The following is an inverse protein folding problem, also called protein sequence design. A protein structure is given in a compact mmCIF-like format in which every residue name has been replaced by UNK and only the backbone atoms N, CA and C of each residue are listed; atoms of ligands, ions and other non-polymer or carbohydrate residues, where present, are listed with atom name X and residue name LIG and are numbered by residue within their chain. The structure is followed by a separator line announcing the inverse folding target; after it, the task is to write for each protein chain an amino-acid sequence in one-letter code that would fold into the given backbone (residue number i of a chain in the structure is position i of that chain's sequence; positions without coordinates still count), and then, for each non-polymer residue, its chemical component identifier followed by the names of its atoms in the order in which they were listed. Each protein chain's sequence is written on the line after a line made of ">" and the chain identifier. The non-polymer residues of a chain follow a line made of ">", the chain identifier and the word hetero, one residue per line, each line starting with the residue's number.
data_IF_464461100210
#
_entry.id   IF_464461100210
#
_cell.length_a   1.000
_cell.length_b   1.000
_cell.length_c   1.000
_cell.angle_alpha   90.00
_cell.angle_beta   90.00
_cell.angle_gamma   90.00
#
_symmetry.space_group_name_H-M   'P 1'
#
loop_
_entity.id
_entity.type
_entity.pdbx_description
1 polymer ?
#
# COMPACT_ATOMS: atom_id res chain seq x y z
N UNK A 1 -46.61 31.34 -44.43
CA UNK A 1 -47.88 31.03 -43.94
C UNK A 1 -47.11 31.47 -42.26
N UNK A 2 -46.99 32.60 -41.87
CA UNK A 2 -46.67 33.10 -40.83
C UNK A 2 -47.83 32.72 -39.19
N UNK A 3 -46.90 32.13 -38.26
CA UNK A 3 -47.42 32.58 -37.22
C UNK A 3 -46.57 32.86 -35.92
N UNK A 4 -46.27 33.84 -35.13
CA UNK A 4 -45.91 34.01 -34.23
C UNK A 4 -46.86 33.29 -32.74
N UNK A 5 -46.47 33.55 -32.31
CA UNK A 5 -46.96 33.32 -30.65
C UNK A 5 -46.13 33.84 -29.66
N UNK A 6 -46.57 34.71 -28.92
CA UNK A 6 -46.08 35.69 -27.39
C UNK A 6 -46.34 35.16 -26.20
N UNK A 7 -45.90 35.16 -25.20
CA UNK A 7 -45.96 34.26 -24.35
C UNK A 7 -47.27 35.64 -23.02
N UNK A 8 -48.19 35.29 -22.41
CA UNK A 8 -49.09 35.41 -21.71
C UNK A 8 -49.03 35.59 -20.13
N UNK A 9 -48.34 36.20 -19.65
CA UNK A 9 -47.87 36.42 -18.15
C UNK A 9 -49.08 36.33 -16.81
N UNK A 10 -49.59 35.71 -15.87
CA UNK A 10 -50.53 35.70 -15.16
C UNK A 10 -49.97 35.61 -13.44
N UNK A 11 -50.21 36.35 -12.91
CA UNK A 11 -49.89 36.63 -11.33
C UNK A 11 -50.35 35.85 -10.33
N UNK A 12 -50.12 34.66 -9.99
CA UNK A 12 -50.86 33.95 -8.95
C UNK A 12 -49.77 33.21 -7.92
N UNK A 13 -48.89 33.10 -8.23
CA UNK A 13 -47.43 31.92 -7.58
C UNK A 13 -47.06 32.15 -6.09
N UNK A 14 -47.30 33.47 -5.85
CA UNK A 14 -46.28 34.23 -4.73
C UNK A 14 -46.83 33.92 -3.37
N UNK A 15 -48.22 33.67 -3.25
CA UNK A 15 -48.79 33.54 -1.83
C UNK A 15 -48.75 32.21 -1.45
N UNK A 16 -48.78 31.03 -2.27
CA UNK A 16 -48.49 30.43 -1.75
C UNK A 16 -47.52 29.27 -1.29
N UNK A 17 -45.92 29.92 -1.56
CA UNK A 17 -44.58 29.75 -1.02
C UNK A 17 -44.47 30.62 0.06
N UNK A 18 -45.05 31.30 0.64
CA UNK A 18 -44.84 31.96 1.59
C UNK A 18 -45.62 30.77 3.17
N UNK A 19 -46.78 30.20 2.75
CA UNK A 19 -47.08 29.44 3.78
C UNK A 19 -46.14 28.25 3.70
N UNK A 20 -45.53 27.64 3.06
CA UNK A 20 -44.65 26.23 2.91
C UNK A 20 -43.55 26.92 3.72
N UNK A 21 -42.96 27.46 3.51
CA UNK A 21 -42.13 28.16 4.01
C UNK A 21 -41.85 28.86 5.51
N UNK A 22 -43.15 29.50 5.88
CA UNK A 22 -43.22 29.34 7.74
C UNK A 22 -43.40 28.25 8.21
N UNK A 23 -44.23 27.31 7.68
CA UNK A 23 -44.56 25.90 8.32
C UNK A 23 -43.36 25.02 8.33
N UNK A 24 -42.08 24.83 7.97
CA UNK A 24 -40.96 24.62 7.41
C UNK A 24 -40.16 25.07 8.78
N UNK A 25 -39.85 26.43 9.07
CA UNK A 25 -39.54 27.35 9.77
C UNK A 25 -40.08 27.07 11.34
N UNK A 26 -41.36 26.57 11.51
CA UNK A 26 -42.07 26.51 12.28
C UNK A 26 -41.53 24.95 13.00
N UNK A 27 -41.55 24.09 11.87
CA UNK A 27 -40.90 22.35 12.58
C UNK A 27 -39.63 22.51 12.78
N UNK A 28 -38.70 23.21 12.19
CA UNK A 28 -37.32 23.08 12.82
C UNK A 28 -37.30 23.71 13.98
N UNK A 29 -37.94 24.73 14.48
CA UNK A 29 -38.13 25.22 15.67
C UNK A 29 -39.04 24.74 16.96
N UNK A 30 -39.27 23.91 16.49
CA UNK A 30 -39.85 22.59 17.17
C UNK A 30 -38.87 21.40 17.17
N UNK A 31 -38.23 21.24 16.40
CA UNK A 31 -37.30 20.27 16.53
C UNK A 31 -36.12 20.26 17.22
N UNK A 32 -35.64 21.51 17.05
CA UNK A 32 -34.58 22.64 18.05
C UNK A 32 -35.17 22.30 19.34
N UNK A 33 -36.03 23.06 19.88
CA UNK A 33 -36.43 22.81 21.21
C UNK A 33 -37.09 21.34 21.62
N UNK A 34 -37.48 20.47 20.95
CA UNK A 34 -37.19 19.16 21.15
C UNK A 34 -35.62 18.41 21.35
N UNK A 35 -35.08 18.48 20.62
CA UNK A 35 -33.72 18.54 20.53
C UNK A 35 -32.86 18.91 22.50
N UNK A 36 -33.01 19.96 22.28
CA UNK A 36 -32.77 20.67 23.91
C UNK A 36 -33.62 20.54 25.19
N UNK A 37 -34.88 20.16 24.62
CA UNK A 37 -35.27 18.91 26.34
C UNK A 37 -34.96 17.69 26.32
N UNK A 38 -34.89 16.81 25.17
CA UNK A 38 -33.88 15.63 25.28
C UNK A 38 -32.47 15.33 25.57
N UNK A 39 -31.34 16.76 25.42
CA UNK A 39 -30.02 16.96 25.54
C UNK A 39 -29.50 18.11 26.31
N UNK A 40 -29.88 18.19 27.39
CA UNK A 40 -29.79 19.23 28.32
C UNK A 40 -28.06 19.42 28.46
N UNK A 41 -27.47 18.68 28.15
CA UNK A 41 -26.14 18.39 29.12
C UNK A 41 -25.14 18.62 27.72
N UNK A 42 -25.00 18.28 26.33
CA UNK A 42 -24.19 18.09 25.15
C UNK A 42 -23.43 19.54 24.80
N UNK A 43 -23.25 20.96 26.01
CA UNK A 43 -22.98 21.79 25.33
C UNK A 43 -21.85 22.19 26.22
N UNK A 44 -21.01 22.42 26.30
CA UNK A 44 -19.67 23.07 27.80
C UNK A 44 -18.95 21.70 28.17
N UNK A 45 -17.80 21.29 27.91
CA UNK A 45 -16.72 21.43 28.84
C UNK A 45 -15.25 21.76 28.17
N UNK A 46 -14.87 22.73 27.81
CA UNK A 46 -13.48 22.70 27.73
C UNK A 46 -12.82 23.53 28.76
N UNK A 47 -12.49 23.26 29.49
CA UNK A 47 -11.61 23.18 30.90
C UNK A 47 -9.91 23.30 30.33
N UNK A 48 -10.15 24.50 30.23
CA UNK A 48 -8.27 25.02 29.91
C UNK A 48 -7.36 25.06 31.63
N UNK A 49 -6.88 23.95 31.78
CA UNK A 49 -5.98 24.07 32.68
C UNK A 49 -4.87 24.60 32.58
N UNK A 50 -4.68 25.60 33.03
CA UNK A 50 -3.15 26.06 32.77
C UNK A 50 -2.32 25.53 34.57
N UNK A 51 -0.96 24.58 34.15
CA UNK A 51 -0.59 24.19 35.22
C UNK A 51 0.96 25.50 34.73
N UNK A 52 1.09 25.98 35.72
CA UNK A 52 2.15 27.10 36.44
C UNK A 52 3.33 26.20 37.12
N UNK A 53 4.44 26.26 37.24
CA UNK A 53 5.21 25.49 38.07
C UNK A 53 5.83 26.06 39.37
N UNK A 54 5.73 25.50 40.49
CA UNK A 54 6.64 26.68 41.61
C UNK A 54 6.95 24.97 42.00
N UNK A 55 8.16 24.99 42.62
CA UNK A 55 9.11 24.62 43.43
C UNK A 55 8.81 24.32 45.07
N UNK A 56 9.26 22.85 45.76
CA UNK A 56 9.64 22.28 46.78
C UNK A 56 10.20 21.48 47.36
N UNK A 57 11.41 20.63 47.62
CA UNK A 57 12.27 20.48 48.36
C UNK A 57 11.72 20.73 49.89
N UNK A 58 11.94 20.34 51.03
CA UNK A 58 13.29 19.00 51.45
C UNK A 58 12.59 17.71 51.97
N UNK A 59 13.97 16.98 51.88
CA UNK A 59 14.33 15.91 53.62
C UNK A 59 13.86 14.45 53.66
N UNK A 60 14.51 13.95 53.44
CA UNK A 60 15.26 12.53 54.61
C UNK A 60 14.67 11.86 55.43
N UNK A 61 14.38 10.62 55.69
CA UNK A 61 15.04 9.86 56.69
C UNK A 61 14.78 8.78 55.91
N UNK A 62 15.93 7.45 55.98
CA UNK A 62 16.19 5.94 55.71
C UNK A 62 16.14 5.60 57.27
N UNK A 63 15.95 4.31 57.93
CA UNK A 63 16.45 3.55 57.19
C UNK A 63 16.48 1.46 57.03
N UNK A 64 16.97 0.89 56.50
CA UNK A 64 17.04 -0.25 56.16
C UNK A 64 17.30 -1.01 57.56
N UNK A 65 16.67 -2.74 57.80
CA UNK A 65 17.78 -3.69 57.65
C UNK A 65 17.49 -4.52 56.45
N UNK A 66 18.61 -5.21 55.85
CA UNK A 66 19.71 -6.32 55.81
C UNK A 66 19.07 -7.51 56.02
N UNK A 67 19.16 -8.79 55.20
CA UNK A 67 20.24 -9.00 54.48
C UNK A 67 20.36 -10.62 54.43
N UNK A 68 20.52 -11.18 53.37
CA UNK A 68 21.40 -12.68 53.03
C UNK A 68 21.17 -12.95 51.96
N UNK A 69 21.79 -13.23 51.22
CA UNK A 69 22.45 -14.31 49.89
C UNK A 69 23.40 -15.47 50.65
N UNK A 70 23.99 -15.96 49.86
CA UNK A 70 23.75 -17.02 48.54
C UNK A 70 23.85 -18.69 48.55
N UNK A 71 23.85 -19.00 47.56
CA UNK A 71 24.43 -20.72 47.36
C UNK A 71 24.98 -20.30 46.11
N UNK A 72 25.78 -21.42 45.94
CA UNK A 72 26.51 -21.24 44.40
C UNK A 72 27.27 -22.95 43.93
N UNK A 73 27.04 -23.46 43.08
CA UNK A 73 27.73 -24.71 42.17
C UNK A 73 28.01 -26.09 42.51
N UNK A 74 27.90 -26.57 41.79
CA UNK A 74 29.49 -26.76 40.83
C UNK A 74 28.87 -27.77 39.52
N UNK A 75 29.72 -27.26 38.60
CA UNK A 75 30.26 -28.16 37.54
C UNK A 75 31.42 -29.27 38.01
N UNK A 76 31.58 -30.26 37.50
CA UNK A 76 32.76 -30.67 37.85
C UNK A 76 33.49 -30.86 35.93
N UNK A 77 34.43 -31.28 36.16
CA UNK A 77 35.71 -31.35 34.93
C UNK A 77 36.69 -32.17 35.51
N UNK A 78 37.57 -32.91 34.21
CA UNK A 78 38.55 -33.83 34.36
C UNK A 78 38.23 -34.98 33.84
N UNK A 79 39.03 -35.48 32.48
CA UNK A 79 40.12 -35.86 31.94
C UNK A 79 40.13 -37.37 32.09
N UNK A 80 41.77 -37.98 31.62
CA UNK A 80 40.94 -38.76 29.71
C UNK A 80 41.98 -39.90 29.68
N UNK A 81 41.10 -40.81 28.42
CA UNK A 81 42.04 -42.15 28.39
C UNK A 81 42.15 -42.10 26.77
N UNK A 82 43.55 -42.80 27.34
CA UNK A 82 44.72 -42.66 25.49
C UNK A 82 43.91 -43.89 24.85
N UNK A 83 43.65 -43.53 23.51
CA UNK A 83 44.23 -44.13 21.94
C UNK A 83 44.66 -44.25 21.45
N UNK A 84 46.10 -44.85 20.98
CA UNK A 84 46.96 -44.20 20.05
C UNK A 84 46.29 -45.08 18.45
N UNK A 85 45.93 -44.37 17.55
CA UNK A 85 45.77 -44.62 16.19
C UNK A 85 46.40 -43.92 15.21
N UNK A 86 47.72 -44.39 15.18
CA UNK A 86 47.86 -43.95 13.56
C UNK A 86 48.03 -42.91 12.25
N UNK A 87 48.96 -41.78 12.09
CA UNK A 87 48.82 -41.04 11.48
C UNK A 87 49.09 -41.78 9.97
N UNK A 88 47.79 -41.62 9.11
CA UNK A 88 47.82 -41.26 7.59
C UNK A 88 47.73 -40.40 7.38
N UNK A 89 48.72 -39.90 6.30
CA UNK A 89 49.14 -38.69 5.45
C UNK A 89 47.68 -38.51 4.51
N UNK A 90 46.64 -38.11 4.62
CA UNK A 90 45.48 -38.12 3.15
C UNK A 90 45.45 -36.46 3.23
N UNK A 91 46.02 -36.00 1.72
CA UNK A 91 45.79 -34.59 1.71
C UNK A 91 44.28 -34.50 1.41
N UNK A 92 43.34 -34.35 2.34
CA UNK A 92 42.05 -33.67 2.29
C UNK A 92 42.08 -32.37 1.42
N UNK A 93 41.87 -32.45 -0.18
CA UNK A 93 41.71 -31.27 -0.76
C UNK A 93 40.70 -30.97 -0.48
N UNK A 94 40.89 -29.70 0.07
CA UNK A 94 39.42 -29.21 0.75
C UNK A 94 38.05 -29.21 -0.36
N UNK A 95 37.08 -29.79 -0.02
CA UNK A 95 35.92 -29.42 -0.97
C UNK A 95 35.60 -27.99 -0.98
N UNK A 96 35.39 -26.98 -1.99
CA UNK A 96 34.79 -26.10 -2.17
C UNK A 96 33.49 -25.89 -1.09
N UNK A 97 33.74 -24.89 -0.27
CA UNK A 97 32.41 -25.11 0.89
C UNK A 97 31.09 -24.72 -0.43
N UNK A 98 30.10 -25.55 -0.22
CA UNK A 98 29.18 -25.04 -1.36
C UNK A 98 28.92 -23.71 -0.85
N UNK A 99 29.29 -23.40 -2.40
CA UNK A 99 28.47 -21.25 -1.94
C UNK A 99 27.30 -21.34 -1.75
N UNK A 100 27.28 -20.35 -0.53
CA UNK A 100 26.33 -20.64 0.55
C UNK A 100 24.97 -19.72 -0.42
N UNK A 101 23.88 -20.74 -1.34
CA UNK A 101 23.20 -20.30 -2.55
C UNK A 101 21.97 -19.15 -1.53
N UNK A 102 22.43 -17.99 -2.20
CA UNK A 102 22.05 -16.50 -1.94
C UNK A 102 20.46 -16.76 -1.90
N UNK A 103 19.92 -16.70 -0.64
CA UNK A 103 18.49 -17.01 -0.26
C UNK A 103 17.87 -15.28 -1.45
N UNK A 104 17.00 -16.36 -2.22
CA UNK A 104 16.18 -15.67 -2.48
C UNK A 104 14.92 -15.03 -1.98
N UNK A 105 14.39 -14.53 -1.24
CA UNK A 105 13.14 -13.90 -0.37
C UNK A 105 11.86 -13.83 -0.66
N UNK A 106 11.68 -13.64 -2.31
CA UNK A 106 10.88 -13.67 -3.11
C UNK A 106 10.60 -15.36 -4.03
N UNK A 107 11.04 -15.79 -3.81
CA UNK A 107 10.95 -17.65 -3.72
C UNK A 107 10.81 -18.32 -2.02
N UNK A 108 9.33 -18.92 -2.78
CA UNK A 108 8.79 -19.25 -1.11
C UNK A 108 7.57 -20.08 -1.49
N UNK A 109 6.92 -20.38 -0.46
CA UNK A 109 5.43 -21.32 0.02
C UNK A 109 4.57 -20.32 1.14
N UNK A 110 3.25 -20.01 0.55
CA UNK A 110 2.88 -19.58 1.73
C UNK A 110 2.26 -20.64 2.84
N UNK A 111 2.56 -20.46 3.97
CA UNK A 111 2.18 -21.48 5.16
C UNK A 111 1.71 -20.83 6.04
N UNK A 112 0.36 -21.92 6.75
CA UNK A 112 -0.26 -21.47 7.53
C UNK A 112 0.22 -20.52 9.03
N UNK A 113 -0.29 -19.36 9.41
CA UNK A 113 0.14 -18.83 10.41
C UNK A 113 -0.88 -18.44 11.43
N UNK A 114 -0.59 -19.41 12.69
CA UNK A 114 -1.59 -19.45 13.80
C UNK A 114 -1.79 -17.83 15.25
N UNK A 115 -0.96 -17.13 14.40
CA UNK A 115 -0.84 -16.04 15.43
C UNK A 115 -2.14 -15.18 14.72
N UNK A 116 -2.67 -15.05 13.80
CA UNK A 116 -3.39 -13.99 13.21
C UNK A 116 -2.91 -13.17 12.08
N UNK A 117 -3.68 -12.50 12.22
CA UNK A 117 -3.49 -10.73 11.40
C UNK A 117 -3.21 -9.85 12.64
N UNK A 118 -1.76 -8.95 11.95
CA UNK A 118 -1.41 -7.87 13.57
C UNK A 118 -3.04 -6.95 13.47
N UNK A 119 -3.76 -6.18 13.41
CA UNK A 119 -5.00 -5.70 12.82
C UNK A 119 -5.92 -6.24 12.66
N UNK A 120 -7.26 -5.49 13.19
CA UNK A 120 -8.69 -5.61 12.49
C UNK A 120 -9.12 -4.55 12.02
N UNK A 121 -10.64 -4.84 11.21
CA UNK A 121 -11.25 -3.48 11.18
C UNK A 121 -11.66 -2.38 12.24
N UNK A 122 -11.72 -3.26 13.75
CA UNK A 122 -12.17 -2.48 14.78
C UNK A 122 -10.29 -1.69 15.28
N UNK A 123 -9.11 -2.15 15.24
CA UNK A 123 -8.50 -2.28 15.50
C UNK A 123 -7.21 -0.99 14.76
N UNK A 124 -7.77 -0.97 13.48
CA UNK A 124 -7.35 -0.26 12.48
C UNK A 124 -8.34 0.51 11.73
N UNK A 125 -8.00 1.73 11.51
CA UNK A 125 -9.04 3.34 11.47
C UNK A 125 -8.62 3.52 9.78
N UNK A 126 -7.86 3.45 9.77
CA UNK A 126 -7.34 3.87 8.12
C UNK A 126 -7.96 2.88 6.93
N UNK A 127 -8.75 1.74 7.19
CA UNK A 127 -8.66 0.78 6.33
C UNK A 127 -9.74 1.37 5.19
N UNK A 128 -9.85 1.40 4.05
CA UNK A 128 -10.82 2.55 3.05
C UNK A 128 -11.83 1.20 2.92
N UNK A 129 -12.90 1.47 3.05
CA UNK A 129 -14.39 0.86 2.65
C UNK A 129 -14.22 -0.41 1.51
N UNK A 130 -13.66 -0.28 0.38
CA UNK A 130 -13.84 -1.15 -0.42
C UNK A 130 -12.63 -2.31 -0.45
N UNK A 131 -11.42 -2.10 1.01
CA UNK A 131 -10.61 -3.02 1.04
C UNK A 131 -10.66 -3.79 2.30
N UNK A 132 -11.89 -3.31 3.52
CA UNK A 132 -12.80 -3.35 4.98
C UNK A 132 -13.61 -5.11 4.60
N UNK A 133 -12.83 -5.81 3.96
CA UNK A 133 -13.68 -7.24 3.92
C UNK A 133 -14.51 -7.68 4.96
N UNK A 134 -14.08 -7.68 5.84
CA UNK A 134 -14.39 -7.65 7.24
C UNK A 134 -15.99 -7.24 7.74
N UNK A 135 -15.63 -5.82 7.59
CA UNK A 135 -16.52 -4.92 7.64
C UNK A 135 -17.44 -5.25 6.76
N UNK A 136 -16.93 -5.43 5.51
CA UNK A 136 -18.27 -5.44 4.60
C UNK A 136 -18.96 -6.69 4.37
N UNK A 137 -18.73 -7.67 4.98
CA UNK A 137 -19.65 -8.77 5.60
C UNK A 137 -18.98 -10.49 4.92
N UNK A 138 -17.71 -10.34 4.36
CA UNK A 138 -16.86 -11.22 3.64
C UNK A 138 -16.98 -12.18 4.90
N UNK A 139 -17.91 -13.95 4.81
CA UNK A 139 -17.94 -14.64 5.28
C UNK A 139 -16.98 -15.93 6.08
N UNK A 140 -15.74 -15.70 4.79
CA UNK A 140 -14.20 -16.71 5.19
C UNK A 140 -13.59 -15.41 5.95
N UNK A 141 -12.81 -16.09 6.60
CA UNK A 141 -11.40 -15.53 7.32
C UNK A 141 -10.25 -15.98 7.28
N UNK A 142 -10.33 -17.02 6.53
CA UNK A 142 -8.85 -18.41 6.32
C UNK A 142 -7.48 -17.18 5.38
N UNK A 143 -8.43 -16.42 4.92
CA UNK A 143 -7.00 -15.48 4.03
C UNK A 143 -5.92 -14.96 5.13
N UNK A 144 -6.69 -13.94 5.63
CA UNK A 144 -5.16 -13.54 6.46
C UNK A 144 -4.18 -14.07 7.50
N UNK A 145 -5.15 -15.65 7.80
CA UNK A 145 -3.89 -16.84 8.17
C UNK A 145 -2.97 -17.12 7.75
N UNK A 146 -2.49 -16.60 6.59
CA UNK A 146 -0.76 -17.23 5.65
C UNK A 146 0.15 -15.97 5.90
N UNK A 147 1.32 -16.91 6.24
CA UNK A 147 2.65 -15.87 5.82
C UNK A 147 3.27 -16.22 4.65
N UNK A 148 4.15 -15.53 4.31
CA UNK A 148 5.01 -15.91 3.50
C UNK A 148 6.11 -16.42 3.74
N UNK A 149 6.77 -17.56 3.36
CA UNK A 149 8.22 -18.37 3.75
C UNK A 149 8.86 -18.92 2.56
N UNK A 150 10.41 -17.52 2.87
CA UNK A 150 11.35 -18.25 1.44
C UNK A 150 11.70 -19.90 1.79
N UNK A 151 12.33 -20.00 0.95
CA UNK A 151 12.52 -21.37 0.68
C UNK A 151 13.86 -21.76 1.44
N UNK A 152 14.70 -20.79 1.22
CA UNK A 152 16.49 -20.59 1.72
C UNK A 152 16.81 -19.89 2.54
N UNK A 153 15.70 -18.85 3.42
CA UNK A 153 15.99 -18.40 4.78
C UNK A 153 14.98 -17.72 5.45
N UNK A 154 14.92 -17.65 6.47
CA UNK A 154 14.08 -17.06 7.28
C UNK A 154 14.09 -15.71 7.70
N UNK A 155 12.55 -15.07 7.14
CA UNK A 155 11.99 -13.36 7.36
C UNK A 155 11.54 -13.29 8.49
N UNK A 156 12.10 -12.49 9.53
CA UNK A 156 11.62 -12.29 11.10
C UNK A 156 10.25 -11.41 10.24
N UNK A 157 8.84 -11.84 11.52
CA UNK A 157 7.54 -10.82 11.18
C UNK A 157 7.94 -8.89 10.77
N UNK A 158 7.50 -8.27 10.26
CA UNK A 158 7.98 -7.03 10.27
C UNK A 158 7.20 -6.57 12.30
N UNK A 159 8.58 -5.85 12.60
CA UNK A 159 8.40 -5.05 13.81
C UNK A 159 7.87 -3.82 13.83
N UNK A 160 7.04 -3.24 13.96
CA UNK A 160 6.96 -1.97 14.26
C UNK A 160 7.70 -0.95 14.85
N UNK A 161 7.83 -1.25 16.07
CA UNK A 161 8.39 -0.10 16.57
C UNK A 161 10.03 -0.50 16.55
N UNK A 162 10.21 -1.53 15.78
CA UNK A 162 11.59 -1.16 15.67
C UNK A 162 11.48 -0.68 13.93
N UNK A 163 10.73 -0.72 13.38
CA UNK A 163 10.11 0.62 12.22
C UNK A 163 10.28 1.73 12.03
N UNK A 164 9.48 1.84 13.47
CA UNK A 164 9.30 3.81 13.36
C UNK A 164 10.91 4.30 13.93
N UNK A 165 11.25 3.32 14.76
CA UNK A 165 12.95 3.99 15.14
C UNK A 165 13.72 4.18 14.23
N UNK A 166 13.53 2.89 13.27
CA UNK A 166 14.63 3.36 12.17
C UNK A 166 14.64 4.38 11.47
N UNK A 167 13.08 5.11 11.43
CA UNK A 167 12.81 5.77 10.39
C UNK A 167 12.11 7.37 11.36
N UNK A 168 12.94 7.53 12.37
CA UNK A 168 12.99 8.59 12.87
C UNK A 168 13.55 9.91 12.42
N UNK A 169 12.49 10.97 11.83
CA UNK A 169 13.42 12.15 11.80
C UNK A 169 13.35 11.98 10.07
N UNK A 170 12.86 11.08 9.69
CA UNK A 170 13.07 10.49 8.45
C UNK A 170 11.10 10.93 7.71
N UNK A 171 11.38 10.86 5.60
CA UNK A 171 10.43 10.92 5.27
C UNK A 171 10.19 9.81 4.02
N UNK A 172 9.12 8.99 3.83
CA UNK A 172 8.78 7.84 2.78
C UNK A 172 7.65 8.41 2.20
N UNK A 173 7.70 8.11 1.14
CA UNK A 173 6.57 8.11 -0.15
C UNK A 173 6.47 6.84 -0.96
N UNK A 174 5.57 6.27 -1.00
CA UNK A 174 4.98 5.48 -2.24
C UNK A 174 4.34 6.41 -3.36
N UNK A 175 5.25 6.17 -4.14
CA UNK A 175 4.62 6.77 -5.63
C UNK A 175 4.09 6.04 -6.83
N UNK A 176 3.15 5.88 -6.80
CA UNK A 176 2.07 4.74 -7.77
C UNK A 176 0.70 5.37 -7.81
N UNK A 177 -0.06 3.95 -8.01
CA UNK A 177 -1.99 3.97 -8.30
C UNK A 177 -1.94 3.50 -7.03
N UNK A 178 -3.41 2.98 -6.46
CA UNK A 178 -4.04 2.31 -5.65
C UNK A 178 -3.79 0.96 -5.33
N UNK A 179 -3.33 0.13 -5.84
CA UNK A 179 -2.15 -0.74 -5.11
C UNK A 179 -1.43 -0.53 -4.21
N UNK A 180 0.02 0.67 -4.46
CA UNK A 180 0.47 1.68 -3.43
C UNK A 180 -0.37 2.10 -2.68
N UNK A 181 -1.19 2.77 -2.72
CA UNK A 181 -2.31 3.02 -1.58
C UNK A 181 -3.21 2.07 -0.61
N UNK A 182 -3.35 0.89 -1.55
CA UNK A 182 -3.62 -0.49 -0.53
C UNK A 182 -2.30 -1.21 0.39
N UNK A 183 -1.15 -0.55 -0.17
CA UNK A 183 0.21 -1.21 0.60
C UNK A 183 0.69 -0.53 1.69
N UNK A 184 0.46 0.96 1.38
CA UNK A 184 0.29 2.26 2.58
C UNK A 184 -0.54 2.01 3.78
N UNK A 185 -1.87 1.62 3.70
CA UNK A 185 -2.84 0.87 4.56
C UNK A 185 -2.27 0.38 5.55
N UNK A 186 -2.14 -1.14 4.49
CA UNK A 186 -1.48 -1.92 5.47
C UNK A 186 -0.43 -2.08 6.31
N UNK A 187 0.62 -0.91 6.08
CA UNK A 187 1.58 -0.16 7.08
C UNK A 187 1.25 0.32 7.46
N UNK A 188 0.52 1.39 7.72
CA UNK A 188 -0.50 2.24 8.60
C UNK A 188 -0.84 1.23 9.39
N UNK A 189 -1.57 0.68 9.54
CA UNK A 189 -2.31 -0.10 10.20
C UNK A 189 -1.12 -1.34 11.27
N UNK A 190 -0.08 -1.80 10.63
CA UNK A 190 0.64 -2.72 11.43
C UNK A 190 1.43 -1.65 11.95
N UNK A 191 1.88 -0.35 11.93
CA UNK A 191 2.69 0.66 12.90
C UNK A 191 1.91 1.17 13.91
N UNK A 192 0.29 1.15 13.62
CA UNK A 192 -0.84 1.56 14.65
C UNK A 192 -0.79 0.99 15.72
N UNK A 193 -0.40 -0.30 16.00
CA UNK A 193 0.15 -1.21 17.29
C UNK A 193 0.84 0.17 18.20
N UNK A 194 1.69 0.89 17.61
CA UNK A 194 2.89 1.71 18.07
C UNK A 194 2.67 2.62 18.81
N UNK A 195 2.57 3.00 17.47
CA UNK A 195 1.84 4.75 17.24
C UNK A 195 0.72 5.19 16.11
N UNK A 196 -0.24 5.89 16.30
CA UNK A 196 -1.62 6.04 15.36
C UNK A 196 -0.91 7.47 14.77
N UNK A 197 -0.90 7.16 13.53
CA UNK A 197 -0.33 8.39 12.29
C UNK A 197 -1.12 9.33 12.35
N UNK A 198 -1.28 10.87 12.51
CA UNK A 198 -2.16 11.68 11.82
C UNK A 198 -1.68 12.27 10.84
N UNK A 199 -3.23 12.35 9.85
CA UNK A 199 -3.11 13.03 8.11
C UNK A 199 -2.67 14.55 8.39
N UNK A 200 -1.76 14.39 7.95
CA UNK A 200 -1.47 15.86 7.88
C UNK A 200 -1.93 17.13 6.36
N UNK A 201 -2.04 16.47 5.45
CA UNK A 201 -2.43 16.47 4.06
C UNK A 201 -3.01 15.23 3.38
N UNK A 202 -3.84 15.76 2.80
CA UNK A 202 -4.72 15.07 1.24
C UNK A 202 -4.92 16.07 0.29
N UNK A 203 -4.59 15.38 -1.47
CA UNK A 203 -5.22 16.54 -2.06
C UNK A 203 -6.50 16.16 -2.11
N UNK A 204 -7.79 17.02 -2.94
CA UNK A 204 -8.79 17.18 -3.31
C UNK A 204 -9.76 15.77 -3.31
N UNK A 205 -9.44 15.23 -3.73
CA UNK A 205 -9.72 13.82 -4.29
C UNK A 205 -9.58 12.98 -3.30
N UNK A 206 -8.72 13.12 -2.33
CA UNK A 206 -8.19 12.56 -1.22
C UNK A 206 -6.98 10.94 -1.55
N UNK A 207 -6.26 11.20 -3.26
CA UNK A 207 -5.85 10.47 -3.68
C UNK A 207 -4.24 10.10 -3.41
N UNK A 208 -4.00 11.26 -3.40
CA UNK A 208 -2.97 11.62 -2.33
C UNK A 208 -2.65 11.90 -0.56
N UNK A 209 -1.72 11.53 -0.27
CA UNK A 209 -2.20 11.84 1.65
C UNK A 209 -0.71 11.44 2.13
N UNK A 210 -1.14 12.24 2.92
CA UNK A 210 0.83 12.31 3.92
C UNK A 210 0.27 12.56 5.44
N UNK A 211 0.48 11.09 6.15
CA UNK A 211 0.48 11.01 7.72
C UNK A 211 2.27 11.24 8.39
N UNK A 212 2.16 12.09 9.66
CA UNK A 212 3.02 12.16 10.35
C UNK A 212 2.71 11.33 11.50
N UNK A 213 3.90 10.77 12.13
CA UNK A 213 3.80 10.07 13.21
C UNK A 213 4.25 10.97 14.46
N UNK A 214 3.40 11.28 15.35
CA UNK A 214 4.36 12.88 16.34
C UNK A 214 5.97 12.16 16.73
N UNK A 215 5.56 11.64 17.82
CA UNK A 215 6.50 10.62 18.59
C UNK A 215 7.93 10.41 17.35
N UNK A 216 7.78 10.10 16.61
CA UNK A 216 9.02 9.39 15.54
C UNK A 216 9.28 10.84 14.55
N UNK A 217 9.05 11.77 14.66
CA UNK A 217 8.93 12.96 13.80
C UNK A 217 9.17 12.08 12.59
N UNK A 218 8.30 11.26 11.84
CA UNK A 218 8.77 10.19 11.29
C UNK A 218 6.82 10.52 9.81
N UNK A 219 7.23 11.01 8.50
CA UNK A 219 6.43 11.38 7.69
C UNK A 219 6.40 10.28 6.49
N UNK A 220 5.02 9.94 6.38
CA UNK A 220 4.65 8.78 5.53
C UNK A 220 3.73 9.40 4.39
N UNK A 221 4.03 8.98 3.39
CA UNK A 221 3.01 9.71 2.20
C UNK A 221 2.59 8.97 1.20
N UNK A 222 1.58 8.73 0.48
CA UNK A 222 1.16 8.58 -0.67
C UNK A 222 0.97 9.35 -1.67
N UNK A 223 1.76 8.93 -2.60
CA UNK A 223 1.51 10.05 -3.82
C UNK A 223 0.95 9.43 -5.02
N UNK A 224 -0.16 10.03 -5.23
CA UNK A 224 -1.23 9.21 -6.48
C UNK A 224 -0.45 10.00 -8.13
N UNK A 225 -0.18 8.59 -8.49
CA UNK A 225 0.44 9.04 -9.81
C UNK A 225 0.97 7.70 -10.53
N UNK A 226 -0.40 7.33 -11.37
CA UNK A 226 -1.00 6.04 -11.24
C UNK A 226 0.07 5.99 -12.68
N UNK A 227 0.53 6.47 -13.41
CA UNK A 227 1.15 6.41 -14.62
C UNK A 227 2.98 6.97 -14.37
N UNK A 228 3.25 7.23 -13.08
CA UNK A 228 4.30 7.82 -12.65
C UNK A 228 4.74 8.59 -13.82
N UNK A 229 4.66 9.29 -14.62
CA UNK A 229 4.87 10.17 -15.64
C UNK A 229 3.92 11.25 -16.17
N UNK A 230 3.75 12.33 -16.55
CA UNK A 230 3.21 13.13 -16.95
C UNK A 230 1.64 12.54 -17.36
N UNK A 231 0.62 12.66 -16.98
CA UNK A 231 -0.59 12.06 -17.24
C UNK A 231 -1.75 13.27 -17.08
N UNK A 232 -2.58 13.41 -18.10
CA UNK A 232 -3.55 14.05 -17.84
C UNK A 232 -4.79 12.94 -18.03
N UNK A 233 -5.62 12.69 -16.59
CA UNK A 233 -6.70 11.50 -16.27
C UNK A 233 -8.20 11.92 -16.53
N UNK A 234 -9.08 11.71 -17.42
CA UNK A 234 -10.29 12.03 -17.09
C UNK A 234 -11.65 11.00 -16.78
N UNK A 235 -10.75 10.22 -15.85
CA UNK A 235 -11.76 9.16 -15.24
C UNK A 235 -11.93 9.37 -13.80
N UNK A 236 -13.05 9.27 -13.05
CA UNK A 236 -13.24 9.23 -12.07
C UNK A 236 -13.12 8.24 -10.90
N UNK A 237 -13.71 8.42 -9.93
CA UNK A 237 -13.51 7.75 -8.32
C UNK A 237 -14.47 6.08 -8.91
N UNK A 238 -15.82 6.04 -9.74
CA UNK A 238 -16.04 5.15 -9.91
C UNK A 238 -15.36 4.17 -11.39
N UNK A 239 -14.52 4.80 -11.91
CA UNK A 239 -14.11 4.45 -13.24
C UNK A 239 -14.51 4.89 -14.58
N UNK A 240 -15.55 5.57 -14.36
CA UNK A 240 -16.02 6.19 -15.49
C UNK A 240 -14.97 7.10 -16.45
N UNK A 241 -14.94 7.00 -17.60
CA UNK A 241 -13.84 7.95 -18.30
C UNK A 241 -14.76 8.70 -19.38
N UNK A 242 -14.52 10.41 -19.30
CA UNK A 242 -15.09 10.93 -19.95
C UNK A 242 -13.91 11.46 -21.44
N UNK A 243 -12.86 11.09 -21.43
CA UNK A 243 -11.96 10.83 -22.29
C UNK A 243 -10.82 9.90 -22.61
N UNK A 244 -9.89 10.08 -23.25
CA UNK A 244 -9.06 8.82 -23.53
C UNK A 244 -7.92 9.45 -22.88
N UNK A 245 -6.98 9.03 -21.84
CA UNK A 245 -5.68 9.56 -20.72
C UNK A 245 -4.52 10.04 -22.05
N UNK A 246 -4.28 11.47 -21.53
CA UNK A 246 -3.16 11.89 -22.54
C UNK A 246 -1.62 11.74 -22.09
N UNK A 247 -0.77 10.60 -22.21
CA UNK A 247 0.10 10.10 -21.59
C UNK A 247 1.44 11.38 -22.12
N UNK A 248 2.71 11.72 -21.58
CA UNK A 248 3.31 12.61 -21.81
C UNK A 248 4.71 11.47 -21.55
N UNK A 249 5.00 10.72 -22.39
CA UNK A 249 6.45 9.95 -22.73
C UNK A 249 8.33 10.48 -22.37
N UNK A 250 7.88 11.51 -22.50
CA UNK A 250 9.20 12.21 -22.10
C UNK A 250 9.02 13.24 -21.13
N UNK A 251 8.38 13.00 -19.96
CA UNK A 251 7.59 14.18 -18.99
C UNK A 251 7.36 13.67 -17.62
N UNK A 252 8.11 13.90 -16.37
CA UNK A 252 8.12 13.27 -15.30
C UNK A 252 6.50 13.74 -15.00
N UNK A 253 6.14 13.25 -14.10
CA UNK A 253 4.79 13.82 -13.22
C UNK A 253 5.85 14.92 -12.36
N UNK A 254 4.86 16.22 -12.12
CA UNK A 254 5.62 16.82 -11.21
C UNK A 254 4.84 16.66 -9.98
N UNK A 255 4.05 16.46 -9.57
CA UNK A 255 3.98 15.86 -8.22
C UNK A 255 4.44 15.75 -7.39
N UNK A 256 4.69 14.52 -7.58
CA UNK A 256 6.41 13.46 -6.81
C UNK A 256 7.82 13.92 -6.95
N UNK A 257 8.04 14.24 -8.42
CA UNK A 257 9.27 14.96 -8.80
C UNK A 257 9.91 15.76 -8.38
N UNK A 258 9.09 16.89 -8.04
CA UNK A 258 9.10 18.19 -7.06
C UNK A 258 9.20 18.07 -5.67
N UNK A 259 8.91 16.78 -4.97
CA UNK A 259 8.81 16.26 -3.68
C UNK A 259 10.35 15.95 -3.39
N UNK A 260 11.05 15.24 -4.44
CA UNK A 260 11.45 13.80 -4.69
C UNK A 260 13.09 14.36 -3.39
N UNK A 261 13.44 15.32 -3.45
CA UNK A 261 14.82 15.93 -3.41
C UNK A 261 14.14 15.91 -1.53
N UNK A 262 13.39 16.11 -0.94
CA UNK A 262 12.84 15.93 0.31
C UNK A 262 12.49 14.47 0.68
N UNK A 263 12.67 13.44 0.36
CA UNK A 263 12.45 11.87 1.02
C UNK A 263 13.66 11.16 1.21
N UNK A 264 13.64 10.64 2.22
CA UNK A 264 14.88 10.05 3.13
C UNK A 264 14.26 7.64 1.83
N UNK A 265 13.39 8.14 1.72
CA UNK A 265 13.08 6.46 1.41
C UNK A 265 11.44 6.68 0.05
N UNK A 266 12.23 6.34 -1.10
CA UNK A 266 11.03 5.66 -1.49
C UNK A 266 10.47 4.32 -2.52
N UNK A 267 9.32 3.90 -2.96
CA UNK A 267 8.70 2.96 -3.48
C UNK A 267 7.90 3.42 -4.13
N UNK A 268 8.38 2.97 -5.47
CA UNK A 268 7.81 3.35 -6.57
C UNK A 268 7.19 1.96 -7.27
N UNK A 269 6.13 2.04 -8.10
CA UNK A 269 5.24 1.02 -8.38
C UNK A 269 4.11 1.50 -9.43
N UNK A 270 4.24 1.45 -10.81
CA UNK A 270 3.31 1.44 -12.12
C UNK A 270 2.60 0.02 -12.07
N UNK A 271 1.57 -0.10 -13.03
CA UNK A 271 1.06 -1.21 -13.47
C UNK A 271 0.03 -1.00 -14.57
N UNK A 272 -1.42 -1.32 -13.63
CA UNK A 272 -2.21 -1.73 -14.40
C UNK A 272 -2.86 -0.85 -15.54
N UNK A 273 -2.66 0.46 -14.55
CA UNK A 273 -3.47 2.04 -15.56
C UNK A 273 -2.58 2.01 -16.73
N UNK A 274 -1.64 1.36 -17.51
CA UNK A 274 -0.88 1.36 -18.59
C UNK A 274 -1.49 0.63 -19.66
N UNK A 275 -2.53 -0.11 -19.03
CA UNK A 275 -3.55 -1.18 -19.97
C UNK A 275 -4.71 -0.35 -20.43
N UNK A 276 -5.00 0.73 -19.79
CA UNK A 276 -6.40 1.67 -20.13
C UNK A 276 -5.51 2.24 -21.31
N UNK A 277 -6.88 2.77 -22.80
CA UNK A 277 -6.64 3.41 -23.66
C UNK A 277 -6.04 4.85 -23.10
N UNK A 278 -5.04 5.03 -24.03
CA UNK A 278 -3.76 6.64 -23.64
C UNK A 278 -3.48 6.92 -25.20
N UNK A 279 -3.51 8.33 -25.48
CA UNK A 279 -2.90 9.09 -26.86
C UNK A 279 -1.84 9.32 -25.82
N UNK A 280 -0.51 9.13 -26.49
CA UNK A 280 0.84 9.12 -26.35
C UNK A 280 1.72 10.56 -27.24
N UNK A 281 1.72 11.31 -26.34
CA UNK A 281 2.87 12.64 -26.48
C UNK A 281 4.55 12.91 -25.85
N UNK A 282 5.03 13.18 -27.37
CA UNK A 282 6.46 13.49 -27.34
C UNK A 282 6.53 14.39 -27.98
N UNK A 283 7.57 15.29 -26.67
CA UNK A 283 7.51 16.85 -27.54
C UNK A 283 6.80 17.69 -27.46
N UNK A 284 5.64 17.58 -26.93
CA UNK A 284 4.03 18.10 -26.64
C UNK A 284 3.08 17.84 -28.25
N UNK A 285 3.47 16.79 -28.86
CA UNK A 285 2.87 16.19 -30.14
C UNK A 285 2.26 15.00 -30.02
N UNK A 286 1.72 14.64 -30.45
CA UNK A 286 0.77 13.21 -30.67
C UNK A 286 1.83 12.61 -31.17
N UNK A 287 2.55 11.34 -31.18
CA UNK A 287 3.18 10.35 -31.37
C UNK A 287 2.26 8.94 -31.44
N UNK A 288 1.41 8.39 -30.88
CA UNK A 288 0.68 7.76 -31.45
C UNK A 288 0.23 7.07 -30.23
N UNK A 289 -0.31 5.69 -29.91
CA UNK A 289 -1.46 4.97 -29.09
C UNK A 289 -0.97 4.04 -28.14
N UNK A 290 -2.01 3.64 -27.38
CA UNK A 290 -3.03 2.40 -26.93
C UNK A 290 -4.12 2.19 -27.34
N UNK A 291 -4.56 1.48 -27.93
CA UNK A 291 -5.88 1.20 -28.03
C UNK A 291 -6.62 2.04 -28.69
N UNK A 292 -6.44 2.75 -29.64
CA UNK A 292 -6.92 3.82 -30.29
C UNK A 292 -8.09 3.62 -31.82
N UNK A 293 -8.86 2.45 -31.33
CA UNK A 293 -9.96 2.22 -32.44
C UNK A 293 -11.00 3.59 -33.29
N UNK A 294 -10.46 3.69 -34.57
CA UNK A 294 -11.16 4.73 -35.61
C UNK A 294 -10.19 6.11 -35.38
N UNK A 295 -9.06 5.98 -34.60
CA UNK A 295 -8.36 7.15 -34.83
C UNK A 295 -7.26 6.57 -36.12
N UNK A 296 -6.94 7.88 -36.20
CA UNK A 296 -5.59 7.96 -37.65
C UNK A 296 -4.16 8.04 -36.85
N UNK A 297 -3.87 7.03 -35.94
CA UNK A 297 -2.98 7.18 -35.08
C UNK A 297 -2.09 5.52 -35.20
N UNK A 298 -0.66 5.46 -34.79
CA UNK A 298 -0.10 4.35 -34.80
C UNK A 298 -0.95 3.75 -33.48
N UNK A 299 -0.76 2.42 -33.01
CA UNK A 299 -0.96 1.86 -32.34
C UNK A 299 0.23 1.47 -31.63
N UNK A 300 0.88 1.50 -30.22
CA UNK A 300 2.63 1.34 -30.10
C UNK A 300 2.14 0.39 -29.18
N UNK A 301 0.88 0.01 -28.44
CA UNK A 301 0.73 -1.02 -27.86
C UNK A 301 0.79 -0.69 -25.91
N UNK A 302 0.18 -1.09 -24.99
CA UNK A 302 0.67 -0.08 -23.47
C UNK A 302 2.35 -0.60 -23.06
N UNK A 303 3.03 -1.69 -23.60
CA UNK A 303 4.45 -2.41 -23.35
C UNK A 303 5.41 -0.68 -23.84
N UNK A 304 4.74 -0.56 -24.98
CA UNK A 304 5.93 0.90 -25.63
C UNK A 304 5.70 1.79 -24.32
N UNK A 305 4.86 2.60 -23.79
CA UNK A 305 4.88 3.36 -22.85
C UNK A 305 5.07 2.85 -21.58
N UNK A 306 4.87 1.63 -21.37
CA UNK A 306 5.24 1.26 -20.18
C UNK A 306 6.90 1.14 -19.87
N UNK A 307 7.80 0.74 -21.14
CA UNK A 307 9.20 0.45 -20.65
C UNK A 307 9.36 2.18 -20.87
N UNK A 308 9.00 2.85 -21.43
CA UNK A 308 9.47 4.38 -21.37
C UNK A 308 9.35 5.34 -20.18
N UNK A 309 7.98 4.78 -19.51
CA UNK A 309 7.90 5.46 -18.23
C UNK A 309 9.06 4.69 -16.99
N UNK A 310 9.40 3.20 -17.22
CA UNK A 310 10.06 3.06 -16.33
C UNK A 310 11.34 3.31 -16.96
N UNK A 311 11.98 3.79 -17.88
CA UNK A 311 13.28 4.15 -18.38
C UNK A 311 13.24 5.57 -17.81
N UNK A 312 12.19 6.53 -17.72
CA UNK A 312 12.10 8.22 -17.51
C UNK A 312 12.17 8.37 -16.26
N UNK A 313 11.97 7.42 -15.60
CA UNK A 313 11.51 7.59 -13.58
C UNK A 313 13.05 6.79 -13.65
N UNK A 314 13.81 6.06 -13.50
CA UNK A 314 14.47 5.21 -13.30
C UNK A 314 15.46 6.39 -13.49
N UNK A 315 15.63 6.45 -15.44
CA UNK A 315 17.01 7.99 -15.20
C UNK A 315 16.88 8.61 -14.68
N UNK A 316 15.85 9.32 -14.19
CA UNK A 316 15.66 10.75 -13.35
C UNK A 316 16.01 10.09 -11.72
N UNK A 317 15.95 8.79 -11.32
CA UNK A 317 16.34 8.41 -9.97
C UNK A 317 17.90 8.45 -10.04
N UNK A 318 18.43 7.36 -11.08
CA UNK A 318 20.55 7.30 -11.06
C UNK A 318 20.20 8.23 -11.40
N UNK A 319 19.99 9.72 -12.28
CA UNK A 319 20.72 10.82 -12.08
C UNK A 319 21.00 11.91 -11.58
N UNK A 320 19.78 11.60 -10.16
CA UNK A 320 19.16 12.75 -9.45
C UNK A 320 20.71 12.61 -8.08
N UNK A 321 20.75 14.32 -7.82
CA UNK A 321 21.64 14.62 -6.75
C UNK A 321 21.87 14.17 -5.46
N UNK A 322 20.31 13.57 -5.14
CA UNK A 322 19.65 13.56 -4.25
C UNK A 322 19.88 11.48 -4.09
N UNK A 323 20.05 11.14 -2.76
CA UNK A 323 20.36 9.62 -2.94
C UNK A 323 19.49 9.08 -1.86
N UNK A 324 18.33 9.24 -2.29
CA UNK A 324 17.22 8.55 -0.94
C UNK A 324 17.69 6.61 -1.41
N UNK A 325 16.68 5.87 -0.59
CA UNK A 325 16.63 4.23 -0.58
C UNK A 325 15.59 4.16 -1.32
N UNK A 326 15.54 3.93 -2.69
CA UNK A 326 14.54 3.18 -3.48
C UNK A 326 14.14 1.98 -3.58
N UNK A 327 13.05 1.84 -3.74
CA UNK A 327 12.58 0.10 -4.01
C UNK A 327 11.53 0.50 -5.31
N UNK A 328 11.84 -0.50 -6.18
CA UNK A 328 10.77 -0.35 -7.42
C UNK A 328 10.33 -1.92 -6.92
N UNK A 329 8.87 -1.45 -6.60
CA UNK A 329 7.65 -2.53 -6.49
C UNK A 329 7.43 -3.39 -8.03
N UNK A 330 7.50 -4.60 -8.20
CA UNK A 330 7.02 -5.43 -9.67
C UNK A 330 5.59 -5.40 -9.83
N UNK A 331 4.65 -5.46 -10.74
CA UNK A 331 3.48 -6.05 -10.85
C UNK A 331 2.94 -6.47 -10.38
N UNK A 332 1.46 -6.21 -9.67
CA UNK A 332 1.00 -7.48 -8.97
C UNK A 332 -0.59 -8.10 -10.11
N UNK A 333 -0.38 -9.59 -9.80
CA UNK A 333 -1.39 -9.90 -10.76
C UNK A 333 -2.81 -9.97 -10.31
N UNK A 334 -3.59 -9.61 -10.89
CA UNK A 334 -5.46 -9.17 -10.91
C UNK A 334 -5.47 -10.84 -10.80
N UNK A 335 -7.06 -11.58 -10.45
CA UNK A 335 -7.33 -12.96 -10.51
C UNK A 335 -8.96 -13.02 -10.72
N UNK A 336 -8.68 -12.04 -11.94
CA UNK A 336 -10.43 -12.55 -13.06
C UNK A 336 -10.25 -13.65 -13.18
N UNK A 337 -11.23 -14.30 -12.95
CA UNK A 337 -11.70 -15.40 -13.59
C UNK A 337 -13.16 -15.20 -14.16
N UNK A 338 -13.16 -16.60 -15.46
CA UNK A 338 -14.68 -16.38 -16.46
C UNK A 338 -15.11 -14.58 -16.83
N UNK A 339 -14.01 -13.95 -17.00
CA UNK A 339 -14.08 -12.88 -17.75
C UNK A 339 -13.52 -11.63 -16.77
N UNK A 340 -13.28 -10.56 -16.76
CA UNK A 340 -12.68 -9.00 -16.25
C UNK A 340 -13.98 -8.45 -15.82
N UNK A 341 -12.70 -7.27 -15.42
CA UNK A 341 -13.80 -6.17 -14.25
C UNK A 341 -15.12 -6.15 -14.96
N UNK A 342 -14.79 -5.71 -16.38
CA UNK A 342 -16.05 -5.06 -17.00
C UNK A 342 -16.83 -6.02 -17.93
N UNK A 343 -16.46 -7.07 -17.72
CA UNK A 343 -17.36 -8.18 -18.32
C UNK A 343 -17.84 -9.22 -17.42
N UNK A 344 -17.84 -9.15 -15.92
CA UNK A 344 -18.42 -10.33 -14.79
C UNK A 344 -17.46 -10.70 -14.24
N UNK A 345 -16.45 -10.47 -14.55
CA UNK A 345 -14.90 -11.78 -13.76
C UNK A 345 -15.29 -11.87 -12.58
N UNK A 346 -14.88 -12.90 -11.60
CA UNK A 346 -14.71 -13.17 -10.48
C UNK A 346 -13.62 -14.14 -9.63
N UNK A 347 -13.77 -13.88 -8.69
CA UNK A 347 -12.53 -14.33 -7.74
C UNK A 347 -13.11 -14.87 -6.13
N UNK A 348 -13.51 -15.97 -6.26
CA UNK A 348 -14.61 -16.46 -5.18
C UNK A 348 -13.49 -17.38 -4.34
N UNK A 349 -12.24 -17.75 -4.99
CA UNK A 349 -11.33 -19.23 -4.33
C UNK A 349 -10.90 -18.00 -3.07
N UNK A 350 -10.71 -18.54 -1.80
CA UNK A 350 -10.97 -19.03 -0.23
C UNK A 350 -9.64 -19.50 0.35
N UNK A 351 -8.48 -20.21 -0.42
CA UNK A 351 -7.16 -20.60 0.06
C UNK A 351 -6.12 -20.46 -1.05
N UNK A 352 -5.01 -20.34 -0.52
CA UNK A 352 -3.73 -19.85 -1.27
C UNK A 352 -3.48 -21.19 -2.33
N UNK A 353 -2.91 -20.66 -3.58
CA UNK A 353 -2.70 -21.54 -4.51
C UNK A 353 -0.80 -21.58 -3.84
N UNK A 354 -0.52 -23.24 -4.51
CA UNK A 354 0.53 -23.81 -4.81
C UNK A 354 1.26 -23.57 -5.82
N UNK A 355 3.16 -23.11 -6.06
CA UNK A 355 3.85 -23.10 -7.26
C UNK A 355 3.03 -24.14 -8.05
N UNK A 356 3.44 -23.63 -9.48
CA UNK A 356 2.42 -24.46 -10.22
C UNK A 356 0.90 -24.69 -10.53
N UNK A 357 0.15 -24.41 -9.79
CA UNK A 357 -1.69 -24.24 -9.89
C UNK A 357 -2.08 -22.77 -10.52
N UNK A 358 -1.01 -22.14 -10.72
CA UNK A 358 -1.76 -21.10 -11.59
C UNK A 358 -0.56 -20.64 -12.15
N UNK A 359 -0.33 -19.99 -13.49
CA UNK A 359 0.11 -19.63 -14.72
C UNK A 359 -0.07 -17.81 -14.67
N UNK A 360 1.12 -17.19 -14.72
CA UNK A 360 1.12 -15.20 -14.98
C UNK A 360 0.39 -15.51 -16.00
N UNK A 361 -1.05 -14.66 -16.17
CA UNK A 361 -1.19 -13.79 -17.78
C UNK A 361 -0.14 -13.10 -18.13
N UNK A 362 -0.43 -13.36 -19.89
CA UNK A 362 0.62 -12.80 -20.69
C UNK A 362 1.30 -11.03 -20.63
N UNK A 363 -0.04 -10.51 -19.98
CA UNK A 363 0.24 -9.33 -19.36
C UNK A 363 1.36 -9.38 -18.49
N UNK A 364 0.93 -9.86 -17.68
CA UNK A 364 1.60 -9.54 -16.20
C UNK A 364 3.04 -9.99 -16.53
N UNK A 365 3.18 -11.22 -17.21
CA UNK A 365 4.43 -11.73 -17.29
C UNK A 365 5.01 -10.35 -18.44
N UNK A 366 5.06 -9.79 -19.19
CA UNK A 366 5.42 -8.69 -19.87
C UNK A 366 5.80 -7.96 -19.12
N UNK A 367 4.62 -7.26 -18.46
CA UNK A 367 4.97 -6.23 -17.70
C UNK A 367 6.13 -6.10 -16.48
N UNK A 368 5.93 -7.29 -15.84
CA UNK A 368 7.45 -8.20 -14.82
C UNK A 368 8.67 -8.29 -15.66
N UNK A 369 8.78 -8.22 -16.57
CA UNK A 369 9.84 -8.66 -17.39
C UNK A 369 10.69 -7.37 -18.13
N UNK A 370 9.17 -6.57 -18.20
CA UNK A 370 9.67 -4.70 -18.51
C UNK A 370 10.17 -4.65 -17.16
N UNK A 371 9.82 -4.29 -15.95
CA UNK A 371 9.91 -3.96 -14.55
C UNK A 371 11.78 -4.35 -14.33
N UNK A 372 11.72 -5.99 -14.68
CA UNK A 372 13.18 -6.20 -14.16
C UNK A 372 14.47 -5.88 -15.42
N UNK A 373 13.69 -6.01 -16.59
CA UNK A 373 14.98 -5.93 -17.73
C UNK A 373 15.53 -3.89 -17.61
N UNK A 374 14.12 -3.00 -17.07
CA UNK A 374 14.34 -1.71 -16.63
C UNK A 374 15.13 -1.40 -15.39
N UNK A 375 14.82 -2.34 -14.18
CA UNK A 375 15.58 -2.45 -12.88
C UNK A 375 17.08 -2.34 -13.17
N UNK A 376 17.30 -3.80 -13.45
CA UNK A 376 18.55 -3.98 -13.85
C UNK A 376 19.45 -2.94 -14.55
N UNK A 377 19.27 -2.43 -15.65
CA UNK A 377 20.06 -1.59 -16.30
C UNK A 377 20.17 -0.50 -15.33
N UNK A 378 19.17 0.15 -14.27
CA UNK A 378 18.94 1.29 -13.39
C UNK A 378 20.05 0.90 -12.16
N UNK A 379 20.11 -0.40 -11.67
CA UNK A 379 20.72 -1.23 -11.02
C UNK A 379 22.06 -1.05 -11.04
N UNK A 380 22.80 -1.36 -12.16
CA UNK A 380 24.07 -1.22 -12.61
C UNK A 380 24.33 0.01 -12.92
N UNK A 381 23.83 1.27 -12.82
CA UNK A 381 24.12 2.96 -13.37
C UNK A 381 24.39 3.37 -11.99
N UNK A 382 22.41 3.05 -11.27
CA UNK A 382 22.45 3.35 -9.99
C UNK A 382 24.02 3.00 -8.64
N UNK A 383 24.20 2.23 -8.95
CA UNK A 383 25.46 1.32 -7.92
C UNK A 383 26.66 2.32 -8.52
N UNK A 384 26.97 2.63 -9.82
CA UNK A 384 28.03 3.70 -9.89
C UNK A 384 27.75 5.25 -9.48
N UNK A 385 26.82 5.81 -9.50
CA UNK A 385 26.41 6.96 -9.16
C UNK A 385 25.83 7.33 -7.70
N UNK A 386 26.12 6.00 -6.30
CA UNK A 386 25.90 6.23 -5.33
C UNK A 386 24.27 5.51 -5.03
N UNK A 387 23.16 5.73 -5.71
CA UNK A 387 22.01 5.14 -5.76
C UNK A 387 22.25 3.74 -5.09
N UNK A 388 20.86 3.49 -4.06
CA UNK A 388 20.86 2.47 -3.21
C UNK A 388 19.47 2.02 -4.35
N UNK A 389 19.17 1.44 -5.21
CA UNK A 389 18.16 0.68 -5.86
C UNK A 389 17.64 -0.62 -4.90
N UNK A 390 16.74 -0.97 -4.74
CA UNK A 390 16.12 -2.25 -4.30
C UNK A 390 14.97 -3.07 -4.92
N UNK A 391 15.03 -4.51 -5.44
CA UNK A 391 14.42 -5.12 -6.38
C UNK A 391 13.22 -5.25 -4.44
N UNK A 392 11.51 -4.96 -5.02
CA UNK A 392 10.88 -5.51 -3.92
C UNK A 392 9.79 -6.26 -5.04
N UNK A 393 9.76 -7.43 -5.34
CA UNK A 393 9.39 -8.45 -6.39
C UNK A 393 8.41 -9.06 -6.01
N UNK A 394 6.89 -8.66 -6.00
CA UNK A 394 5.87 -9.48 -5.38
C UNK A 394 4.79 -10.04 -6.10
N UNK A 395 5.24 -9.78 -7.61
CA UNK A 395 4.62 -10.84 -8.45
C UNK A 395 4.20 -11.89 -8.35
N UNK A 396 5.44 -12.63 -7.81
CA UNK A 396 5.19 -14.52 -7.56
C UNK A 396 4.45 -14.61 -6.80
N UNK A 397 4.72 -14.04 -5.55
CA UNK A 397 3.32 -14.35 -3.96
C UNK A 397 2.75 -14.11 -4.01
N UNK A 398 2.17 -13.03 -4.75
CA UNK A 398 0.63 -11.99 -4.92
C UNK A 398 -0.01 -13.10 -5.74
N UNK A 399 0.81 -13.65 -6.99
CA UNK A 399 0.17 -14.81 -8.16
C UNK A 399 -0.55 -16.04 -7.18
N UNK A 400 -0.26 -16.06 -5.78
CA UNK A 400 -0.96 -17.82 -5.10
C UNK A 400 -1.56 -17.43 -4.66
N UNK A 401 -2.18 -15.62 -4.26
CA UNK A 401 -2.84 -15.46 -3.84
C UNK A 401 -4.61 -14.95 -3.84
N UNK A 402 -4.81 -15.71 -4.99
CA UNK A 402 -6.50 -15.42 -5.15
C UNK A 402 -7.61 -15.28 -4.24
N UNK A 403 -7.52 -15.90 -2.76
CA UNK A 403 -7.81 -15.31 -2.06
C UNK A 403 -8.07 -14.08 -1.04
N UNK A 404 -6.93 -13.42 -0.95
CA UNK A 404 -6.67 -12.36 -0.55
C UNK A 404 -8.11 -11.10 -1.35
N UNK A 405 -8.30 -11.12 -2.12
CA UNK A 405 -9.24 -9.71 -3.09
C UNK A 405 -10.58 -9.73 -2.30
N UNK A 406 -11.31 -8.41 -2.24
CA UNK A 406 -12.54 -8.28 -1.94
C UNK A 406 -13.45 -9.11 -2.78
N UNK A 407 -13.41 -9.50 -3.65
CA UNK A 407 -14.38 -9.69 -4.66
C UNK A 407 -15.63 -8.50 -4.64
N UNK A 408 -16.98 -9.74 -4.09
CA UNK A 408 -18.22 -8.75 -3.87
C UNK A 408 -17.99 -8.01 -2.86
N UNK A 409 -16.92 -8.33 -1.97
CA UNK A 409 -16.82 -7.66 -0.49
C UNK A 409 -16.33 -6.17 -0.84
N UNK A 410 -15.66 -5.51 -1.50
CA UNK A 410 -15.44 -4.46 -1.91
C UNK A 410 -17.01 -2.87 -1.66
N UNK A 411 -18.42 -3.52 -1.57
CA UNK A 411 -19.42 -3.05 -1.48
C UNK A 411 -19.39 -3.65 0.36
N UNK A 412 -20.13 -2.69 0.84
CA UNK A 412 -20.52 -3.01 2.22
C UNK A 412 -22.33 -4.36 2.55
N UNK A 413 -21.70 -5.58 2.67
CA UNK A 413 -23.13 -6.33 2.78
C UNK A 413 -23.96 -6.55 1.53
N UNK A 414 -22.67 -7.01 0.25
CA UNK A 414 -23.33 -6.73 -0.87
C UNK A 414 -24.69 -7.78 -0.98
N UNK A 415 -24.85 -8.92 -0.43
CA UNK A 415 -25.74 -9.81 -0.71
C UNK A 415 -26.97 -9.66 0.97
N UNK A 416 -26.91 -8.50 1.29
CA UNK A 416 -28.37 -8.93 2.35
C UNK A 416 -29.71 -8.15 1.91
N UNK A 417 -29.35 -7.83 0.65
CA UNK A 417 -31.34 -7.67 0.33
C UNK A 417 -31.31 -8.28 -0.72
N UNK A 418 -30.60 -9.22 -1.76
CA UNK A 418 -30.57 -10.57 -2.15
C UNK A 418 -29.48 -11.12 -2.27
N UNK A 419 -29.61 -12.31 -1.93
CA UNK A 419 -28.27 -13.37 -1.90
C UNK A 419 -27.57 -13.18 -3.55
N UNK A 420 -28.99 -13.63 -4.51
CA UNK A 420 -28.36 -13.68 -5.91
C UNK A 420 -28.03 -12.43 -6.63
N UNK A 421 -27.98 -11.30 -6.07
CA UNK A 421 -27.35 -10.08 -7.09
C UNK A 421 -25.85 -10.19 -7.26
N UNK A 422 -25.79 -9.18 -8.68
CA UNK A 422 -25.02 -9.12 -9.28
C UNK A 422 -24.33 -7.85 -9.15
N UNK A 423 -23.07 -7.99 -8.33
CA UNK A 423 -22.81 -7.03 -7.79
C UNK A 423 -20.76 -7.34 -8.51
N UNK A 424 -20.22 -5.94 -8.51
CA UNK A 424 -19.16 -5.49 -9.32
C UNK A 424 -18.32 -6.54 -8.56
N UNK A 425 -17.09 -7.43 -8.71
CA UNK A 425 -15.67 -8.03 -7.98
C UNK A 425 -14.75 -7.19 -7.94
N UNK A 426 -14.43 -6.72 -6.75
CA UNK A 426 -12.99 -6.65 -7.27
C UNK A 426 -11.76 -7.46 -7.15
N UNK A 427 -11.04 -8.29 -8.04
CA UNK A 427 -9.92 -9.30 -8.58
C UNK A 427 -8.87 -8.40 -8.53
N UNK A 428 -8.29 -6.94 -8.11
CA UNK A 428 -7.21 -6.28 -8.07
C UNK A 428 -6.57 -5.65 -6.74
N UNK A 429 -7.32 -5.18 -5.77
CA UNK A 429 -6.91 -4.63 -5.07
C UNK A 429 -7.04 -5.87 -3.71
N UNK A 430 -6.40 -5.75 -1.85
CA UNK A 430 -6.47 -7.21 -0.97
C UNK A 430 -7.41 -6.20 0.04
N UNK A 431 -7.65 -7.23 0.19
CA UNK A 431 -8.63 -7.06 1.53
C UNK A 431 -7.09 -7.14 2.63
N UNK A 432 -7.46 -5.83 3.37
CA UNK A 432 -6.97 -5.66 4.79
C UNK A 432 -7.57 -6.09 5.91
N UNK A 433 -7.02 -6.39 7.56
CA UNK A 433 -5.99 -7.30 7.13
C UNK A 433 -5.51 -8.55 5.86
N UNK A 434 -3.95 -8.58 5.43
CA UNK A 434 -4.63 -9.72 4.22
C UNK A 434 -3.07 -10.36 3.60
N UNK A 435 -3.01 -10.47 2.24
CA UNK A 435 -1.66 -10.94 2.16
C UNK A 435 -0.76 -9.92 1.42
N UNK A 436 -1.29 -8.80 1.28
CA UNK A 436 -0.78 -7.38 0.95
C UNK A 436 0.42 -7.24 2.39
N UNK A 437 -0.25 -7.96 3.42
CA UNK A 437 0.85 -7.24 4.82
C UNK A 437 2.01 -7.96 4.70
N UNK A 438 2.30 -8.92 4.04
CA UNK A 438 3.35 -10.05 3.83
C UNK A 438 4.67 -8.90 2.82
N UNK A 439 3.78 -8.34 2.33
CA UNK A 439 5.16 -7.11 1.67
C UNK A 439 5.89 -6.07 2.54
N UNK A 440 5.20 -5.99 3.67
CA UNK A 440 5.78 -4.92 4.67
C UNK A 440 6.90 -6.15 5.41
N UNK A 441 6.68 -7.61 5.74
CA UNK A 441 7.83 -8.18 6.15
C UNK A 441 8.99 -8.06 4.91
N UNK A 442 8.39 -8.08 3.46
CA UNK A 442 10.00 -8.10 2.55
C UNK A 442 10.25 -6.79 2.92
N UNK A 443 9.99 -5.72 2.80
CA UNK A 443 10.28 -4.11 3.17
C UNK A 443 11.01 -3.89 3.96
N UNK A 444 11.03 -5.15 5.43
CA UNK A 444 11.71 -4.46 6.29
C UNK A 444 12.85 -5.41 6.28
N UNK A 445 12.64 -6.37 5.93
CA UNK A 445 14.08 -7.40 5.75
C UNK A 445 14.84 -6.64 4.64
N UNK A 446 14.20 -5.78 3.25
CA UNK A 446 15.57 -5.08 2.24
C UNK A 446 15.51 -4.35 3.18
N UNK A 447 15.11 -3.24 4.20
CA UNK A 447 15.58 -2.15 4.56
C UNK A 447 17.02 -2.61 5.59
N UNK A 448 16.61 -3.66 6.34
CA UNK A 448 17.39 -3.90 7.19
C UNK A 448 18.66 -4.63 7.04
N UNK A 449 18.53 -5.11 5.92
CA UNK A 449 19.23 -6.74 5.26
C UNK A 449 19.85 -6.60 4.02
N UNK A 450 19.15 -5.57 3.51
CA UNK A 450 19.07 -5.45 1.86
C UNK A 450 20.51 -5.80 1.26
N UNK A 451 21.62 -5.58 2.12
CA UNK A 451 22.93 -5.71 1.20
C UNK A 451 23.61 -7.14 1.22
N UNK A 452 22.57 -7.90 1.97
CA UNK A 452 22.30 -9.31 1.60
C UNK A 452 22.09 -9.83 0.64
N UNK A 453 21.30 -9.11 -0.34
CA UNK A 453 20.23 -9.77 -1.19
C UNK A 453 20.64 -8.90 -2.96
N UNK A 454 21.75 -8.09 -2.88
CA UNK A 454 22.68 -7.17 -3.91
C UNK A 454 23.27 -8.31 -5.07
#
# INVERSE_FOLDING_TARGET
>A
MLKETRPDSSPLSLHKHKHVLVKFAVSFLLMGLAFRLFFPDSFFRFSTETTNASLSDPKTDSPLPLASSPDQSPLPLDLPENEIQTFQNETEEAEPEPEQEKCDIFKGDWIPDTSGPRYSNETCRVIESHQNCMKNGRPDSGYFYWRWNPRDCEIPRFDPQKFLDHMRNKSWAFIGDSISRNHVQSLLCILSQVEQAVEVYHDEEYRSKRWRFPSHNFTLSVIWTPFLIKAAIFENMDGISTSETQLYLDKLDRVWADQYESLDYVVIAGGKWFLKTAIYHEKDTVSGCHYCPGKNLTDFGFEYAYRKALELVLNFITASKHKPLVFLRTTTPDHFENGEWFSGGYCNRTVPLKEGEIELKDVDRVMRDIELEEFEKAAEIGSKNGVVLRLLDTTRLSLLRPDGHPGPYRQFQPFSEDKNAKVQNDCLHWCLPGPIDSWNDLVMELLVNGDKYQ
#
